data_IF_007397353071
#
_entry.id   IF_007397353071
#
_cell.length_a   1.000
_cell.length_b   1.000
_cell.length_c   1.000
_cell.angle_alpha   90.00
_cell.angle_beta   90.00
_cell.angle_gamma   90.00
#
_symmetry.space_group_name_H-M   'P 1'
#
loop_
_entity.id
_entity.type
_entity.pdbx_description
1 polymer ?
#
# COMPACT_ATOMS: atom_id res chain seq x y z
N UNK A 1 -19.99 -21.40 -13.17
CA UNK A 1 -20.07 -20.36 -13.14
C UNK A 1 -18.91 -19.43 -12.30
N UNK A 2 -19.25 -17.90 -13.09
CA UNK A 2 -17.88 -17.25 -12.70
C UNK A 2 -17.73 -16.90 -11.00
N UNK A 3 -19.12 -16.51 -10.38
CA UNK A 3 -18.52 -16.57 -9.02
C UNK A 3 -17.75 -18.15 -8.03
N UNK A 4 -18.00 -19.16 -8.52
CA UNK A 4 -17.97 -20.57 -8.13
C UNK A 4 -16.62 -20.26 -8.31
N UNK A 5 -15.56 -20.21 -9.88
CA UNK A 5 -14.95 -20.08 -10.33
C UNK A 5 -13.80 -19.26 -9.50
N UNK A 6 -14.22 -18.02 -9.03
CA UNK A 6 -13.46 -16.90 -8.08
C UNK A 6 -13.60 -17.81 -6.45
N UNK A 7 -14.30 -18.60 -6.10
CA UNK A 7 -14.07 -19.00 -4.84
C UNK A 7 -13.10 -20.43 -4.65
N UNK A 8 -13.71 -20.85 -5.74
CA UNK A 8 -12.29 -22.18 -6.34
C UNK A 8 -11.47 -21.83 -6.27
N UNK A 9 -10.63 -20.76 -6.95
CA UNK A 9 -9.44 -19.98 -6.94
C UNK A 9 -9.03 -19.45 -5.58
N UNK A 10 -9.46 -18.83 -4.52
CA UNK A 10 -9.46 -18.23 -3.71
C UNK A 10 -8.97 -19.19 -2.72
N UNK A 11 -9.99 -20.80 -2.64
CA UNK A 11 -9.54 -21.38 -1.44
C UNK A 11 -8.43 -22.38 -2.22
N UNK A 12 -7.97 -22.11 -3.41
CA UNK A 12 -6.66 -22.75 -3.73
C UNK A 12 -5.24 -22.23 -3.14
N UNK A 13 -5.80 -20.29 -3.61
CA UNK A 13 -4.77 -19.49 -2.99
C UNK A 13 -4.48 -19.60 -1.28
N UNK A 14 -5.86 -19.93 -0.86
CA UNK A 14 -5.49 -19.91 1.02
C UNK A 14 -5.11 -21.06 1.54
N UNK A 15 -5.19 -22.47 0.59
CA UNK A 15 -4.19 -23.78 0.92
C UNK A 15 -3.17 -23.37 1.22
N UNK A 16 -2.95 -22.24 0.64
CA UNK A 16 -0.63 -22.20 0.47
C UNK A 16 -0.31 -21.76 1.71
N UNK A 17 -1.62 -20.90 2.08
CA UNK A 17 -1.24 -20.46 3.47
C UNK A 17 -1.57 -20.84 4.75
N UNK A 18 -0.51 -20.72 5.95
CA UNK A 18 -0.62 -21.53 6.94
C UNK A 18 -1.94 -20.56 7.98
N UNK A 19 -3.20 -20.10 7.68
CA UNK A 19 -3.61 -18.96 7.91
C UNK A 19 -4.40 -19.18 9.50
N UNK A 20 -4.04 -20.73 10.09
CA UNK A 20 -4.11 -21.19 11.68
C UNK A 20 -3.08 -20.52 12.34
N UNK A 21 -1.95 -20.75 12.14
CA UNK A 21 -0.38 -20.59 12.77
C UNK A 21 -0.09 -19.23 12.47
N UNK A 22 -0.18 -18.74 10.77
CA UNK A 22 0.27 -17.48 10.18
C UNK A 22 -0.40 -16.56 11.06
N UNK A 23 0.59 -15.28 10.36
CA UNK A 23 -0.45 -13.98 10.71
C UNK A 23 0.15 -12.75 8.98
N UNK A 24 -0.91 -11.60 9.02
CA UNK A 24 -0.73 -10.91 7.96
C UNK A 24 -0.15 -9.69 8.62
N UNK A 25 0.26 -8.98 8.28
CA UNK A 25 1.13 -7.63 8.76
C UNK A 25 -0.17 -7.12 7.99
N UNK A 26 -0.61 -5.69 8.60
CA UNK A 26 -1.01 -4.53 8.09
C UNK A 26 -0.32 -3.23 8.87
N UNK A 27 0.31 -2.73 7.59
CA UNK A 27 0.69 -1.31 8.00
C UNK A 27 0.06 0.12 7.54
N UNK A 28 -0.80 0.64 8.32
CA UNK A 28 -1.53 1.67 8.05
C UNK A 28 -0.86 2.81 8.26
N UNK A 29 -1.07 3.48 7.08
CA UNK A 29 -0.58 4.84 6.64
C UNK A 29 -1.60 5.92 5.97
N UNK A 30 -1.68 7.06 7.54
CA UNK A 30 -2.64 7.74 8.04
C UNK A 30 -2.45 8.91 6.68
N UNK A 31 -2.41 8.91 5.63
CA UNK A 31 -1.92 10.25 4.93
C UNK A 31 -2.09 10.26 3.53
N UNK A 32 -2.72 11.13 3.21
CA UNK A 32 -3.60 11.09 1.53
C UNK A 32 -3.22 12.60 0.87
N UNK A 33 -2.74 12.50 -0.10
CA UNK A 33 -2.85 13.93 -0.69
C UNK A 33 -3.50 15.21 -0.54
N UNK A 34 -4.79 14.65 -0.28
CA UNK A 34 -6.00 15.25 -0.27
C UNK A 34 -7.27 14.34 0.12
N UNK A 35 -8.35 15.05 1.29
CA UNK A 35 -9.02 13.88 1.82
C UNK A 35 -10.43 14.34 0.69
N UNK A 36 -10.66 13.21 0.13
CA UNK A 36 -12.00 12.98 -0.29
C UNK A 36 -13.48 13.09 -0.06
N UNK A 37 -14.14 13.75 -0.66
CA UNK A 37 -15.88 14.18 0.07
C UNK A 37 -16.29 12.63 0.80
N UNK A 38 -15.80 11.31 0.17
CA UNK A 38 -17.24 9.91 0.72
C UNK A 38 -16.12 9.39 1.68
N UNK A 39 -14.96 10.24 1.94
CA UNK A 39 -14.04 8.87 2.44
C UNK A 39 -14.42 8.85 3.91
N UNK A 40 -14.63 7.90 4.72
CA UNK A 40 -14.83 7.73 6.04
C UNK A 40 -13.64 7.51 6.91
N UNK A 41 -12.62 6.74 6.11
CA UNK A 41 -10.84 6.23 6.93
C UNK A 41 -10.35 7.56 7.74
N UNK A 42 -9.83 7.12 8.61
CA UNK A 42 -8.54 8.16 9.21
C UNK A 42 -7.65 8.60 8.47
N UNK A 43 -7.42 10.05 7.56
CA UNK A 43 -6.64 10.11 6.69
C UNK A 43 -6.66 11.22 6.92
N UNK A 44 -5.43 12.04 6.75
CA UNK A 44 -5.04 13.23 7.07
C UNK A 44 -4.51 13.69 6.16
N UNK A 45 -4.41 15.16 5.60
CA UNK A 45 -3.54 15.80 4.37
C UNK A 45 -1.89 15.67 4.80
N UNK A 46 -1.07 15.28 3.56
CA UNK A 46 -0.06 15.29 4.43
C UNK A 46 1.17 16.17 4.48
N UNK A 47 0.60 17.13 3.53
CA UNK A 47 0.97 18.61 3.31
C UNK A 47 0.77 19.48 4.90
N UNK A 48 -0.04 18.79 5.86
CA UNK A 48 -0.13 19.17 7.31
C UNK A 48 0.99 18.79 8.45
N UNK A 49 1.57 17.91 7.55
CA UNK A 49 2.19 16.05 8.63
C UNK A 49 4.04 16.55 8.07
N UNK A 50 3.95 17.21 7.50
CA UNK A 50 5.38 16.97 6.69
C UNK A 50 6.76 17.58 7.90
N UNK A 51 6.14 18.19 8.86
CA UNK A 51 7.25 19.03 10.18
C UNK A 51 7.23 17.87 11.20
N UNK A 52 6.40 16.42 11.36
CA UNK A 52 5.91 15.97 12.10
C UNK A 52 6.20 14.71 11.48
N UNK A 53 6.82 14.17 10.19
CA UNK A 53 6.95 12.68 9.73
C UNK A 53 8.07 12.02 10.71
N UNK A 54 9.17 12.61 11.12
CA UNK A 54 9.71 11.43 11.94
C UNK A 54 9.22 11.20 13.31
N UNK A 55 8.63 12.45 13.93
CA UNK A 55 7.48 11.50 15.03
C UNK A 55 6.78 10.79 14.74
N UNK A 56 6.03 10.51 13.52
CA UNK A 56 5.56 9.26 13.10
C UNK A 56 6.14 8.23 13.14
N UNK A 57 7.08 8.11 12.35
CA UNK A 57 8.26 7.15 11.79
C UNK A 57 9.18 6.43 13.25
N UNK A 58 8.84 7.59 14.02
CA UNK A 58 9.95 7.02 15.65
C UNK A 58 8.51 6.25 16.42
N UNK A 59 7.35 7.02 16.33
CA UNK A 59 6.24 5.84 16.33
C UNK A 59 6.15 4.41 16.12
N UNK A 60 5.99 4.56 14.71
CA UNK A 60 5.36 3.48 14.06
C UNK A 60 7.15 2.59 13.98
N UNK A 61 8.14 2.90 14.11
CA UNK A 61 8.80 1.93 14.47
C UNK A 61 8.94 1.03 15.49
N UNK A 62 8.90 1.86 16.43
CA UNK A 62 8.31 1.29 18.40
C UNK A 62 6.91 0.14 18.16
N UNK A 63 6.01 0.43 17.55
CA UNK A 63 5.18 -0.42 17.21
C UNK A 63 5.12 -1.51 16.27
N UNK A 64 6.21 -1.62 15.42
CA UNK A 64 6.67 -2.71 14.36
C UNK A 64 7.79 -3.49 15.72
N UNK A 65 8.63 -2.82 16.36
CA UNK A 65 9.52 -4.06 16.75
C UNK A 65 8.55 -4.52 18.19
N UNK A 66 7.75 -3.50 18.64
CA UNK A 66 6.83 -4.64 19.56
C UNK A 66 5.72 -5.69 18.65
N UNK A 67 5.51 -5.70 17.78
CA UNK A 67 4.46 -6.33 16.89
C UNK A 67 5.28 -7.68 16.53
N UNK A 68 6.84 -7.48 15.88
CA UNK A 68 7.42 -8.39 15.62
C UNK A 68 8.23 -8.97 16.82
N UNK A 69 8.55 -8.75 18.05
CA UNK A 69 8.66 -9.65 18.77
C UNK A 69 7.65 -10.49 19.47
N UNK A 70 6.52 -10.13 19.37
CA UNK A 70 4.97 -10.85 19.85
C UNK A 70 4.92 -11.84 18.27
N UNK A 71 5.29 -11.90 17.51
CA UNK A 71 5.13 -12.49 15.96
C UNK A 71 6.18 -13.13 16.09
N UNK A 72 7.28 -13.17 16.49
CA UNK A 72 8.47 -13.55 16.08
C UNK A 72 8.25 -15.41 16.07
N UNK A 73 7.18 -16.03 16.20
CA UNK A 73 7.58 -17.95 15.99
C UNK A 73 6.34 -17.78 15.16
N UNK A 74 5.31 -17.33 14.63
CA UNK A 74 4.21 -17.42 13.45
C UNK A 74 5.32 -16.93 12.28
N UNK A 75 4.49 -18.09 11.62
CA UNK A 75 5.26 -17.58 9.61
C UNK A 75 4.41 -16.20 9.38
N UNK A 76 4.87 -15.43 8.79
CA UNK A 76 4.01 -14.31 8.12
C UNK A 76 3.40 -14.67 6.64
N UNK A 77 1.92 -14.33 6.48
CA UNK A 77 1.57 -14.83 5.08
C UNK A 77 1.46 -13.73 4.31
N UNK A 78 1.17 -12.81 4.79
CA UNK A 78 1.33 -11.27 3.42
C UNK A 78 1.50 -10.21 4.65
N UNK A 79 1.85 -8.83 3.53
CA UNK A 79 2.01 -7.87 3.70
C UNK A 79 1.50 -6.72 3.17
N UNK A 80 0.82 -6.04 3.91
CA UNK A 80 -0.16 -5.10 3.02
C UNK A 80 0.23 -3.62 3.80
N UNK A 81 0.44 -2.91 2.77
CA UNK A 81 0.66 -0.93 3.23
C UNK A 81 -0.70 -0.78 2.87
N UNK A 82 -1.72 0.09 4.01
CA UNK A 82 -2.96 0.70 3.31
C UNK A 82 -2.86 1.24 4.18
N UNK A 83 -4.74 1.65 4.40
CA UNK A 83 -5.25 3.12 4.88
C UNK A 83 -5.55 4.58 4.50
N UNK A 84 -4.87 5.34 4.62
CA UNK A 84 -4.95 6.65 3.93
C UNK A 84 -4.07 6.30 2.17
N UNK A 85 -2.94 6.50 1.92
CA UNK A 85 -2.58 6.05 0.77
C UNK A 85 -0.82 6.20 0.83
N UNK A 86 -0.55 5.35 1.08
CA UNK A 86 1.08 5.02 1.11
C UNK A 86 2.16 5.75 0.31
N UNK A 87 1.66 6.01 -0.98
CA UNK A 87 2.22 6.54 -1.93
C UNK A 87 2.34 8.73 -2.05
N UNK A 88 1.46 8.29 -0.94
CA UNK A 88 1.67 10.23 -0.07
C UNK A 88 3.31 10.62 0.49
N UNK A 89 3.47 9.60 0.81
CA UNK A 89 5.21 9.66 1.83
C UNK A 89 6.35 10.23 0.28
N UNK A 90 7.02 10.92 0.80
CA UNK A 90 7.98 10.65 -0.14
C UNK A 90 9.25 9.54 -0.20
N UNK A 91 10.23 9.61 -1.58
CA UNK A 91 10.33 8.25 -1.86
C UNK A 91 11.47 8.30 -0.45
N UNK A 92 11.65 9.00 0.34
CA UNK A 92 12.92 8.89 1.43
C UNK A 92 12.05 7.96 2.73
N UNK A 93 11.10 8.56 2.95
CA UNK A 93 10.19 8.27 3.94
C UNK A 93 9.42 6.79 3.42
N UNK A 94 9.29 6.61 2.54
CA UNK A 94 8.92 5.41 2.54
C UNK A 94 9.64 4.32 2.17
N UNK A 95 11.23 4.73 1.70
CA UNK A 95 12.07 3.62 1.71
C UNK A 95 12.86 3.10 3.26
N UNK A 96 12.64 4.31 4.43
CA UNK A 96 13.00 3.94 5.46
C UNK A 96 11.54 3.47 6.09
N UNK A 97 10.32 3.35 5.88
CA UNK A 97 9.33 2.25 6.34
C UNK A 97 9.63 0.77 5.43
N UNK A 98 10.17 0.94 4.51
CA UNK A 98 9.92 -0.45 3.97
C UNK A 98 11.52 -0.92 4.42
N UNK A 99 12.66 -0.40 4.12
CA UNK A 99 13.84 -0.75 5.26
C UNK A 99 13.03 -1.53 6.60
N UNK A 100 12.81 -0.63 7.33
CA UNK A 100 12.59 -0.89 8.55
C UNK A 100 11.15 -2.57 8.86
N UNK A 101 10.59 -2.57 7.91
CA UNK A 101 10.06 -3.54 7.84
C UNK A 101 10.86 -5.17 7.25
N UNK A 102 11.13 -4.88 6.34
CA UNK A 102 12.68 -5.74 5.88
C UNK A 102 13.55 -6.39 7.45
N UNK A 103 14.13 -5.11 8.01
CA UNK A 103 14.53 -5.67 9.21
C UNK A 103 14.06 -6.43 10.16
N UNK A 104 12.76 -6.13 10.36
CA UNK A 104 11.94 -7.02 11.48
C UNK A 104 11.13 -8.09 11.18
N UNK A 105 11.06 -8.21 10.21
CA UNK A 105 10.21 -9.57 9.43
C UNK A 105 10.46 -10.17 8.43
N UNK A 106 10.38 -11.29 8.16
CA UNK A 106 10.93 -12.41 7.42
C UNK A 106 9.87 -12.21 5.87
N UNK A 107 10.00 -11.09 5.56
CA UNK A 107 9.40 -10.57 3.98
C UNK A 107 9.37 -11.73 2.97
N UNK A 108 10.62 -12.61 2.92
CA UNK A 108 10.70 -13.39 1.79
C UNK A 108 9.70 -14.34 2.51
N UNK A 109 9.22 -14.64 3.78
CA UNK A 109 7.90 -15.74 3.80
C UNK A 109 6.91 -15.19 3.11
N UNK A 110 6.01 -13.84 2.86
CA UNK A 110 5.05 -13.46 2.50
C UNK A 110 4.92 -13.97 0.84
N UNK A 111 3.68 -14.53 0.90
CA UNK A 111 3.24 -14.84 -0.63
C UNK A 111 2.81 -13.55 -1.19
N UNK A 112 2.27 -12.54 -0.65
CA UNK A 112 1.99 -11.24 -1.22
C UNK A 112 2.59 -9.95 -0.21
N UNK A 113 3.24 -9.36 -0.89
CA UNK A 113 3.30 -7.94 -0.67
C UNK A 113 2.93 -7.00 -1.27
N UNK A 114 1.73 -6.15 -0.71
CA UNK A 114 0.65 -4.90 -1.53
C UNK A 114 0.91 -3.46 -0.87
N UNK A 115 1.29 -2.54 -1.55
CA UNK A 115 1.49 -1.37 -1.50
C UNK A 115 0.10 -0.34 -1.88
N UNK A 116 -0.63 0.03 -1.37
CA UNK A 116 -1.90 0.86 -2.27
C UNK A 116 -1.04 2.45 -2.45
N UNK A 117 -1.23 2.28 -3.49
CA UNK A 117 -1.27 3.43 -4.56
C UNK A 117 -2.13 4.18 -4.84
N UNK A 118 -3.10 3.92 -4.37
CA UNK A 118 -4.49 4.33 -4.69
C UNK A 118 -5.08 5.95 -5.14
N UNK A 119 -3.77 6.85 -5.54
CA UNK A 119 -4.56 8.22 -5.69
C UNK A 119 -2.92 7.98 -6.58
N UNK A 120 -3.68 8.08 -8.16
CA UNK A 120 -2.78 8.78 -8.93
C UNK A 120 -1.95 9.81 -9.14
N UNK A 121 -2.51 10.88 -8.39
CA UNK A 121 -1.96 11.89 -7.93
C UNK A 121 -0.74 12.06 -7.11
N UNK A 122 -0.62 10.67 -6.22
CA UNK A 122 0.50 10.79 -5.42
C UNK A 122 1.32 9.59 -6.31
N UNK A 123 1.66 8.99 -7.02
CA UNK A 123 2.58 8.34 -7.93
C UNK A 123 3.45 8.70 -8.75
N UNK A 124 4.58 8.62 -8.18
CA UNK A 124 5.92 9.14 -9.42
C UNK A 124 6.71 7.89 -9.23
N UNK A 125 7.68 8.19 -10.31
CA UNK A 125 8.46 7.25 -10.74
C UNK A 125 9.33 6.56 -9.92
N UNK A 126 10.24 7.98 -9.00
CA UNK A 126 10.88 7.99 -8.15
C UNK A 126 10.52 6.88 -6.75
N UNK A 127 9.03 6.76 -6.60
CA UNK A 127 8.65 6.38 -5.60
C UNK A 127 8.35 4.68 -6.09
N UNK A 128 7.83 4.59 -7.40
CA UNK A 128 7.51 3.40 -7.94
C UNK A 128 8.59 2.26 -8.09
N UNK A 129 9.66 3.37 -8.06
CA UNK A 129 11.47 2.48 -7.76
C UNK A 129 11.44 2.28 -6.81
N UNK A 130 11.30 2.87 -5.78
CA UNK A 130 11.66 2.22 -4.36
C UNK A 130 10.75 1.39 -4.55
N UNK A 131 9.34 1.17 -4.40
CA UNK A 131 8.74 0.06 -4.43
C UNK A 131 9.12 -1.01 -4.79
N UNK A 132 9.63 -0.97 -6.01
CA UNK A 132 10.29 -2.45 -6.74
C UNK A 132 11.89 -2.68 -6.40
N UNK A 133 12.84 -1.96 -5.75
CA UNK A 133 13.94 -2.03 -5.02
C UNK A 133 13.76 -3.00 -3.60
N UNK A 134 12.07 -2.55 -3.18
CA UNK A 134 12.26 -3.63 -2.22
C UNK A 134 11.23 -4.51 -2.48
N UNK A 135 10.94 -5.36 -3.83
CA UNK A 135 10.70 -6.30 -3.96
C UNK A 135 9.02 -6.60 -3.66
N UNK A 136 8.40 -5.36 -4.04
CA UNK A 136 6.84 -5.21 -3.37
C UNK A 136 6.18 -5.65 -5.00
N UNK A 137 5.60 -6.71 -4.73
CA UNK A 137 5.02 -7.93 -5.85
C UNK A 137 3.64 -7.34 -6.24
N UNK A 138 2.96 -6.45 -5.37
CA UNK A 138 1.77 -5.64 -5.70
C UNK A 138 1.31 -4.49 -5.48
N UNK A 139 0.94 -3.55 -6.29
CA UNK A 139 0.28 -2.12 -5.89
C UNK A 139 -0.99 -2.53 -6.64
N UNK A 140 -1.76 -1.17 -5.94
CA UNK A 140 -3.36 -0.93 -6.89
C UNK A 140 -3.11 0.82 -7.10
N UNK A 141 -3.72 0.95 -8.18
CA UNK A 141 -3.86 2.32 -9.16
C UNK A 141 -5.15 2.47 -8.80
N UNK A 142 -6.04 3.47 -8.11
CA UNK A 142 -7.25 3.38 -7.73
C UNK A 142 -7.99 4.57 -8.89
N UNK A 143 -8.50 4.22 -9.67
CA UNK A 143 -9.37 5.39 -10.76
C UNK A 143 -10.43 6.14 -9.88
N UNK A 144 -10.95 5.13 -9.49
CA UNK A 144 -12.66 5.58 -8.61
C UNK A 144 -13.57 5.40 -9.86
N UNK A 145 -13.53 6.35 -10.57
CA UNK A 145 -13.96 6.09 -12.34
C UNK A 145 -13.58 7.13 -13.17
N UNK A 146 -13.99 6.59 -14.22
CA UNK A 146 -13.24 7.38 -15.85
C UNK A 146 -14.37 8.61 -15.93
N UNK A 147 -14.81 9.12 -15.46
CA UNK A 147 -15.48 9.99 -15.89
C UNK A 147 -15.32 11.81 -14.87
N UNK A 148 -14.67 11.94 -15.69
CA UNK A 148 -13.99 13.27 -15.01
C UNK A 148 -14.89 14.32 -14.17
N UNK A 149 -16.14 14.46 -14.63
CA UNK A 149 -17.24 15.32 -13.78
C UNK A 149 -17.53 14.72 -12.57
N UNK A 150 -17.07 13.39 -12.55
CA UNK A 150 -17.83 12.55 -11.14
C UNK A 150 -16.32 12.77 -10.52
N UNK A 151 -14.92 12.67 -11.10
CA UNK A 151 -13.79 12.63 -9.96
C UNK A 151 -13.85 14.34 -9.44
N UNK A 152 -14.23 15.38 -9.98
CA UNK A 152 -14.42 16.92 -9.59
C UNK A 152 -15.23 17.09 -8.42
N UNK A 153 -16.26 16.49 -8.73
CA UNK A 153 -17.45 15.99 -7.43
C UNK A 153 -17.09 15.66 -6.55
N UNK A 154 -16.29 14.61 -6.66
CA UNK A 154 -16.01 13.65 -5.47
C UNK A 154 -14.62 14.33 -4.60
N UNK A 155 -14.16 15.32 -5.05
CA UNK A 155 -12.74 16.30 -4.49
C UNK A 155 -11.43 15.10 -5.15
N UNK A 156 -11.41 14.52 -6.22
CA UNK A 156 -10.03 13.85 -6.27
C UNK A 156 -9.66 14.83 -7.69
N UNK A 157 -8.15 14.77 -7.09
CA UNK A 157 -7.18 16.17 -8.00
C UNK A 157 -6.60 15.32 -9.52
N UNK A 158 -6.70 14.57 -9.43
CA UNK A 158 -6.27 13.79 -10.81
C UNK A 158 -7.26 13.66 -12.01
N UNK A 159 -7.08 13.73 -13.02
CA UNK A 159 -7.62 13.84 -14.60
C UNK A 159 -7.80 11.86 -14.45
N UNK A 160 -8.63 11.62 -15.34
CA UNK A 160 -8.53 9.97 -16.48
C UNK A 160 -7.29 9.85 -16.83
N UNK A 161 -6.84 10.51 -17.62
CA UNK A 161 -5.61 10.75 -18.17
C UNK A 161 -4.17 10.19 -17.41
N UNK A 162 -3.91 10.95 -15.91
CA UNK A 162 -3.05 10.72 -15.37
C UNK A 162 -3.30 8.96 -14.40
N UNK A 163 -4.79 8.46 -14.79
CA UNK A 163 -4.84 7.39 -14.59
C UNK A 163 -4.02 6.70 -14.96
N UNK A 164 -4.60 6.64 -16.58
CA UNK A 164 -3.72 6.01 -17.69
C UNK A 164 -1.85 5.95 -17.75
N UNK A 165 -1.42 7.09 -17.58
CA UNK A 165 0.17 7.55 -17.26
C UNK A 165 0.53 7.11 -16.41
N UNK A 166 -0.13 6.57 -15.28
CA UNK A 166 0.59 5.65 -13.72
C UNK A 166 -0.26 4.68 -13.98
N UNK A 167 -0.37 3.99 -14.76
CA UNK A 167 -0.73 2.63 -15.05
C UNK A 167 0.56 2.47 -15.91
N UNK A 168 0.51 2.85 -16.95
CA UNK A 168 1.27 2.18 -17.51
C UNK A 168 2.77 2.68 -17.21
N UNK A 169 3.38 3.72 -16.56
CA UNK A 169 4.48 3.52 -16.25
C UNK A 169 4.84 2.58 -14.77
N UNK A 170 3.62 2.44 -14.13
CA UNK A 170 4.18 0.99 -13.47
C UNK A 170 4.11 -0.25 -14.14
N UNK A 171 3.20 -0.48 -15.40
CA UNK A 171 4.18 -1.72 -16.33
C UNK A 171 5.35 -1.45 -16.87
N UNK A 172 5.58 -0.68 -17.29
CA UNK A 172 6.92 0.14 -17.61
C UNK A 172 7.90 -0.57 -16.59
N UNK A 173 7.58 -0.10 -15.67
CA UNK A 173 8.84 -0.64 -14.33
C UNK A 173 8.51 -1.97 -13.49
N UNK A 174 7.86 -2.82 -14.40
CA UNK A 174 7.63 -3.83 -14.54
C UNK A 174 6.30 -4.88 -13.81
N UNK A 175 5.77 -3.53 -12.79
CA UNK A 175 4.42 -4.39 -12.22
C UNK A 175 3.44 -4.91 -12.97
N UNK A 176 3.23 -6.20 -12.74
CA UNK A 176 2.27 -6.65 -13.69
C UNK A 176 1.04 -7.33 -12.46
N UNK A 177 1.05 -6.89 -12.11
CA UNK A 177 0.24 -7.43 -10.46
C UNK A 177 -0.53 -6.12 -9.42
#
# INVERSE_FOLDING_TARGET
DLSIDVAERERRLLSTIDYENGYSLYVGIPFCPTTCLYCSFTSFPIVKWEKRMDLYKEALFKEMEYVAEQMKDRPLSTIYFGGGTPTSLNPQDLDEILTKVEELFPVEQAVEFTVESGRPDSITREKLQVLRNHGISRISINPQTMKQATLDLIGRRHTVEDVKEKFLLARELGFDN
#
